data_IF_352595743464
#
_entry.id   IF_352595743464
#
_cell.length_a   1.000
_cell.length_b   1.000
_cell.length_c   1.000
_cell.angle_alpha   90.00
_cell.angle_beta   90.00
_cell.angle_gamma   90.00
#
_symmetry.space_group_name_H-M   'P 1'
#
loop_
_entity.id
_entity.type
_entity.pdbx_description
1 polymer ?
#
# COMPACT_ATOMS: atom_id res chain seq x y z
N UNK A 1 38.16 -6.49 40.72
CA UNK A 1 36.76 -6.78 41.19
C UNK A 1 36.17 -5.75 39.77
N UNK A 2 36.27 -6.47 38.59
CA UNK A 2 35.72 -6.25 37.40
C UNK A 2 35.11 -7.68 36.67
N UNK A 3 34.99 -8.55 36.65
CA UNK A 3 34.64 -9.66 36.81
C UNK A 3 32.91 -9.95 36.82
N UNK A 4 32.84 -9.37 38.24
CA UNK A 4 31.62 -9.99 38.82
C UNK A 4 30.09 -9.27 38.56
N UNK A 5 30.36 -7.84 37.69
CA UNK A 5 29.63 -7.15 36.92
C UNK A 5 29.08 -7.34 35.54
N UNK A 6 29.54 -8.48 34.83
CA UNK A 6 29.48 -8.57 33.82
C UNK A 6 28.52 -9.92 33.38
N UNK A 7 28.56 -10.41 34.63
CA UNK A 7 27.73 -11.90 34.43
C UNK A 7 25.99 -11.83 34.97
N UNK A 8 25.87 -10.94 36.13
CA UNK A 8 24.63 -10.25 36.48
C UNK A 8 24.36 -9.54 35.45
N UNK A 9 24.70 -8.96 34.20
CA UNK A 9 23.73 -7.82 33.00
C UNK A 9 23.81 -8.99 32.49
N UNK A 10 24.07 -10.15 32.04
CA UNK A 10 24.16 -11.85 31.29
C UNK A 10 22.89 -12.24 31.82
N UNK A 11 23.00 -12.69 33.16
CA UNK A 11 22.37 -13.57 33.97
C UNK A 11 20.52 -12.77 33.70
N UNK A 12 20.67 -11.62 33.99
CA UNK A 12 19.41 -10.46 33.47
C UNK A 12 18.74 -10.69 32.14
N UNK A 13 19.41 -11.02 31.12
CA UNK A 13 19.02 -11.10 29.34
C UNK A 13 18.09 -12.52 29.53
N UNK A 14 18.84 -13.51 30.24
CA UNK A 14 18.22 -14.59 30.17
C UNK A 14 17.08 -15.06 30.93
N UNK A 15 16.64 -14.36 32.13
CA UNK A 15 15.47 -15.12 32.75
C UNK A 15 14.36 -13.75 32.48
N UNK A 16 14.08 -13.13 31.47
CA UNK A 16 12.62 -12.37 31.11
C UNK A 16 12.30 -12.35 29.79
N UNK A 17 12.95 -13.70 29.24
CA UNK A 17 12.30 -14.20 27.65
C UNK A 17 11.42 -15.47 28.41
N UNK A 18 10.25 -15.44 29.28
CA UNK A 18 9.45 -15.97 29.21
C UNK A 18 8.74 -16.19 27.45
N UNK A 19 8.76 -16.95 26.71
CA UNK A 19 8.26 -17.50 25.90
C UNK A 19 6.75 -17.72 25.79
N UNK A 20 5.85 -17.09 26.71
CA UNK A 20 4.35 -17.29 26.77
C UNK A 20 4.70 -16.44 25.99
N UNK A 21 3.67 -17.22 24.66
CA UNK A 21 2.97 -16.66 23.93
C UNK A 21 1.96 -16.08 24.31
N UNK A 22 1.83 -14.40 23.79
CA UNK A 22 0.60 -14.20 24.50
C UNK A 22 -0.53 -15.01 24.39
N UNK A 23 -1.30 -15.75 25.02
CA UNK A 23 -2.60 -16.76 25.62
C UNK A 23 -3.41 -15.65 24.39
N UNK A 24 -4.01 -15.34 23.19
CA UNK A 24 -4.60 -15.21 21.76
C UNK A 24 -5.63 -14.62 22.82
N UNK A 25 -5.85 -13.30 23.43
CA UNK A 25 -6.80 -12.44 23.93
C UNK A 25 -8.17 -13.36 23.38
N UNK A 26 -9.76 -13.50 24.01
CA UNK A 26 -10.83 -13.65 23.18
C UNK A 26 -11.09 -12.12 22.76
N UNK A 27 -11.54 -11.97 21.40
CA UNK A 27 -11.83 -11.25 20.42
C UNK A 27 -10.43 -10.97 19.74
N UNK A 28 -9.66 -11.74 19.71
CA UNK A 28 -8.27 -11.38 18.68
C UNK A 28 -8.49 -12.36 17.55
N UNK A 29 -8.37 -11.26 16.30
CA UNK A 29 -8.85 -11.70 15.17
C UNK A 29 -7.65 -12.46 14.41
N UNK A 30 -7.62 -13.58 13.91
CA UNK A 30 -6.39 -14.47 13.57
C UNK A 30 -5.87 -14.14 12.06
N UNK A 31 -5.14 -14.50 11.77
CA UNK A 31 -4.76 -13.95 10.28
C UNK A 31 -5.53 -14.94 9.34
N UNK A 32 -6.20 -16.17 9.63
CA UNK A 32 -7.03 -16.94 9.06
C UNK A 32 -8.17 -16.68 8.68
N UNK A 33 -9.22 -15.93 9.81
CA UNK A 33 -9.65 -15.14 10.04
C UNK A 33 -9.82 -13.97 8.86
N UNK A 34 -9.23 -12.99 8.92
CA UNK A 34 -8.87 -11.97 8.15
C UNK A 34 -8.34 -12.49 7.12
N UNK A 35 -7.96 -13.19 6.55
CA UNK A 35 -7.51 -13.37 5.24
C UNK A 35 -9.18 -14.11 4.70
N UNK A 36 -9.81 -14.98 5.30
CA UNK A 36 -10.63 -15.07 4.82
C UNK A 36 -12.04 -13.84 4.83
N UNK A 37 -12.10 -13.05 5.64
CA UNK A 37 -13.32 -11.91 5.20
C UNK A 37 -12.69 -10.99 3.96
N UNK A 38 -11.40 -10.88 3.98
CA UNK A 38 -10.81 -10.04 2.76
C UNK A 38 -11.17 -10.96 1.42
N UNK A 39 -10.86 -12.50 1.46
CA UNK A 39 -11.52 -13.23 0.08
C UNK A 39 -13.10 -12.70 0.03
N UNK A 40 -13.75 -12.74 1.08
CA UNK A 40 -15.29 -12.68 0.92
C UNK A 40 -15.81 -11.57 0.16
N UNK A 41 -14.77 -9.85 0.29
CA UNK A 41 -14.90 -9.19 -0.55
C UNK A 41 -14.32 -9.18 -2.18
N UNK A 42 -14.11 -10.27 -2.61
CA UNK A 42 -13.83 -10.89 -3.99
C UNK A 42 -14.86 -11.51 -4.91
N UNK A 43 -15.05 -11.15 -5.72
CA UNK A 43 -16.45 -11.43 -6.70
C UNK A 43 -15.90 -12.82 -7.48
N UNK A 44 -16.93 -13.81 -6.59
CA UNK A 44 -16.45 -15.04 -6.55
C UNK A 44 -16.06 -15.67 -6.29
N UNK A 45 -15.12 -15.64 -5.46
CA UNK A 45 -14.10 -15.78 -4.64
C UNK A 45 -15.02 -17.17 -4.07
N UNK A 46 -15.84 -16.72 -3.14
CA UNK A 46 -16.39 -18.12 -1.70
C UNK A 46 -17.68 -18.87 -2.45
N UNK A 47 -18.41 -19.57 -1.77
CA UNK A 47 -19.36 -20.20 -2.36
C UNK A 47 -20.35 -19.58 -1.69
N UNK A 48 -20.21 -18.79 -0.48
CA UNK A 48 -21.05 -18.00 0.73
C UNK A 48 -20.55 -17.01 0.55
N UNK A 49 -19.53 -15.96 -0.83
CA UNK A 49 -19.38 -14.36 -0.73
C UNK A 49 -20.21 -13.58 -0.80
N UNK A 50 -20.47 -13.24 0.09
CA UNK A 50 -20.90 -11.74 0.59
C UNK A 50 -20.62 -10.65 -0.43
N UNK A 51 -21.60 -10.91 -1.40
CA UNK A 51 -23.02 -10.46 -1.24
C UNK A 51 -24.05 -11.45 -2.30
N UNK A 52 -24.60 -12.10 -1.61
CA UNK A 52 -25.54 -12.87 -1.63
C UNK A 52 -26.76 -12.37 -2.62
N UNK A 53 -26.89 -11.97 -3.86
CA UNK A 53 -28.09 -11.04 -4.65
C UNK A 53 -27.17 -9.78 -5.17
N UNK A 54 -26.17 -9.34 -5.20
CA UNK A 54 -25.71 -8.21 -5.76
C UNK A 54 -24.93 -8.69 -6.59
N UNK A 55 -24.70 -7.71 -7.99
CA UNK A 55 -23.88 -7.94 -9.34
C UNK A 55 -22.54 -7.58 -8.61
N UNK A 56 -21.70 -8.27 -8.38
CA UNK A 56 -20.29 -8.07 -8.15
C UNK A 56 -19.63 -8.38 -9.28
N UNK A 57 -18.79 -7.41 -10.55
CA UNK A 57 -18.00 -8.52 -11.27
C UNK A 57 -17.24 -9.47 -10.58
N UNK A 58 -16.92 -10.37 -11.37
CA UNK A 58 -16.41 -11.52 -11.07
C UNK A 58 -14.60 -10.88 -10.98
N UNK A 59 -13.90 -11.43 -9.92
CA UNK A 59 -12.41 -10.88 -9.79
C UNK A 59 -12.41 -9.25 -9.34
N UNK A 60 -13.61 -8.56 -9.56
CA UNK A 60 -13.39 -7.47 -8.66
C UNK A 60 -13.39 -7.47 -7.22
N UNK A 61 -12.60 -6.59 -6.21
CA UNK A 61 -12.85 -6.77 -5.07
C UNK A 61 -13.37 -5.23 -4.49
N UNK A 62 -14.19 -5.50 -4.02
CA UNK A 62 -15.21 -4.51 -2.91
C UNK A 62 -14.51 -3.66 -2.01
N UNK A 63 -14.06 -2.68 -1.31
CA UNK A 63 -13.77 -1.53 -0.15
C UNK A 63 -14.26 -2.50 0.81
N UNK A 64 -15.79 -2.27 0.73
CA UNK A 64 -16.40 -3.00 1.97
C UNK A 64 -17.73 -3.45 1.21
N UNK A 65 -18.56 -4.40 2.23
CA UNK A 65 -20.13 -4.81 1.95
C UNK A 65 -20.80 -3.40 2.45
N UNK A 66 -20.45 -2.92 2.91
CA UNK A 66 -21.43 -1.46 3.20
C UNK A 66 -21.99 -0.77 2.46
N UNK A 67 -23.13 -0.50 2.23
CA UNK A 67 -23.98 -0.06 0.86
C UNK A 67 -24.35 1.09 1.74
N UNK A 68 -24.45 1.83 2.91
CA UNK A 68 -24.83 2.73 2.99
C UNK A 68 -23.88 3.98 4.68
N UNK A 69 -24.14 4.67 5.04
CA UNK A 69 -23.47 5.04 6.19
C UNK A 69 -22.19 4.29 6.28
N UNK A 70 -20.99 4.05 5.85
CA UNK A 70 -20.84 4.52 4.69
C UNK A 70 -21.35 3.75 3.88
N UNK A 71 -21.39 4.52 2.12
CA UNK A 71 -21.26 3.29 0.73
C UNK A 71 -20.31 3.26 0.45
N UNK A 72 -19.70 2.05 0.60
CA UNK A 72 -17.80 1.51 0.25
C UNK A 72 -18.06 0.53 -0.81
N UNK A 73 -19.73 0.13 -1.33
CA UNK A 73 -19.50 -1.08 -2.33
C UNK A 73 -19.13 -0.55 -3.58
N UNK A 74 -17.76 -0.44 -3.79
CA UNK A 74 -17.43 0.27 -4.97
C UNK A 74 -16.14 -0.38 -5.01
N UNK A 75 -15.33 -1.05 -6.23
CA UNK A 75 -13.77 -1.37 -6.44
C UNK A 75 -12.75 0.42 -6.40
N UNK A 76 -12.35 0.14 -5.44
CA UNK A 76 -11.08 1.22 -5.70
C UNK A 76 -9.39 0.12 -6.38
N UNK A 77 -9.15 0.87 -6.96
CA UNK A 77 -7.64 0.43 -7.86
C UNK A 77 -6.86 0.67 -6.87
N UNK A 78 -6.55 1.30 -6.18
CA UNK A 78 -5.91 1.01 -4.61
C UNK A 78 -5.87 0.08 -3.59
N UNK A 79 -7.07 -0.15 -3.23
CA UNK A 79 -7.99 -1.31 -2.78
C UNK A 79 -7.64 -2.50 -3.29
N UNK A 80 -8.21 -2.61 -4.35
CA UNK A 80 -8.35 -3.90 -5.18
C UNK A 80 -6.79 -4.46 -5.41
N UNK A 81 -5.79 -3.49 -6.07
CA UNK A 81 -4.01 -3.93 -6.12
C UNK A 81 -3.53 -4.87 -4.51
N UNK A 82 -4.12 -3.67 -3.49
CA UNK A 82 -3.28 -3.91 -2.32
C UNK A 82 -3.46 -5.39 -1.45
N UNK A 83 -4.83 -5.78 -1.86
CA UNK A 83 -5.85 -6.80 -1.26
C UNK A 83 -5.10 -7.65 -2.29
N UNK A 84 -4.84 -7.55 -3.50
CA UNK A 84 -4.35 -9.09 -4.58
C UNK A 84 -3.22 -9.35 -4.36
N UNK A 85 -2.69 -8.19 -3.86
CA UNK A 85 -0.78 -8.55 -3.51
C UNK A 85 -0.88 -9.55 -2.39
N UNK A 86 -1.74 -9.32 -1.48
CA UNK A 86 -1.66 -10.06 -0.20
C UNK A 86 -2.24 -12.08 -0.92
N UNK A 87 -2.95 -11.90 -1.38
CA UNK A 87 -3.95 -12.93 -2.28
C UNK A 87 -2.93 -13.93 -3.45
N UNK A 88 -2.22 -13.10 -4.00
CA UNK A 88 -0.44 -13.48 -4.82
C UNK A 88 0.25 -13.98 -4.11
N UNK A 89 0.96 -13.92 -2.75
CA UNK A 89 1.55 -14.03 -1.80
C UNK A 89 1.04 -15.17 -0.86
N UNK A 90 -0.29 -15.28 -0.78
CA UNK A 90 -1.06 -16.71 -0.66
C UNK A 90 -0.70 -17.93 -1.42
N UNK A 91 -1.23 -17.40 -2.97
CA UNK A 91 -1.25 -18.25 -3.53
C UNK A 91 0.81 -18.68 -3.67
N UNK A 92 1.35 -18.14 -4.29
CA UNK A 92 2.64 -18.19 -3.83
C UNK A 92 3.24 -19.12 -2.87
N UNK A 93 2.61 -19.32 -1.58
CA UNK A 93 2.90 -19.98 -0.49
C UNK A 93 1.97 -21.35 -0.46
N UNK A 94 1.48 -21.77 -1.38
CA UNK A 94 0.58 -22.61 -1.23
C UNK A 94 -0.43 -22.18 -0.06
N UNK A 95 -0.95 -21.48 0.75
CA UNK A 95 -1.67 -20.98 1.71
C UNK A 95 -2.94 -20.71 1.21
N UNK A 96 -4.27 -20.79 2.09
CA UNK A 96 -5.23 -20.63 2.39
C UNK A 96 -6.26 -21.11 1.31
N UNK A 97 -6.28 -21.71 0.36
CA UNK A 97 -6.56 -22.65 -0.64
C UNK A 97 -6.65 -21.64 -2.16
N UNK A 98 -5.56 -20.80 -2.22
CA UNK A 98 -5.85 -19.69 -3.09
C UNK A 98 -5.17 -20.41 -4.58
N UNK A 99 -6.78 -20.28 -5.34
CA UNK A 99 -6.64 -20.39 -6.62
C UNK A 99 -5.97 -19.66 -7.80
N UNK A 100 -5.14 -19.96 -9.07
CA UNK A 100 -4.75 -19.11 -10.08
C UNK A 100 -6.09 -18.87 -10.54
N UNK A 101 -7.06 -19.39 -10.49
CA UNK A 101 -8.54 -19.43 -11.27
C UNK A 101 -9.26 -17.74 -10.71
N UNK A 102 -9.05 -17.47 -9.36
CA UNK A 102 -9.30 -16.51 -8.47
C UNK A 102 -8.38 -15.39 -9.09
N UNK A 103 -7.41 -15.36 -9.77
CA UNK A 103 -6.43 -14.05 -9.54
C UNK A 103 -6.42 -13.80 -11.19
N UNK A 104 -6.60 -14.87 -11.95
CA UNK A 104 -6.90 -15.16 -13.17
C UNK A 104 -8.20 -14.06 -13.86
N UNK A 105 -9.24 -14.53 -12.95
CA UNK A 105 -10.54 -13.32 -13.13
C UNK A 105 -10.45 -12.39 -12.32
N UNK A 106 -9.35 -11.32 -11.46
CA UNK A 106 -8.75 -10.40 -10.72
C UNK A 106 -8.44 -9.86 -12.20
N UNK A 107 -7.57 -10.52 -12.71
CA UNK A 107 -6.82 -9.66 -14.24
C UNK A 107 -8.19 -9.46 -15.20
N UNK A 108 -8.79 -10.61 -14.89
CA UNK A 108 -10.18 -9.67 -16.02
C UNK A 108 -11.10 -8.96 -15.94
N UNK A 109 -11.22 -8.94 -14.11
CA UNK A 109 -11.83 -7.36 -13.99
C UNK A 109 -11.06 -6.31 -14.39
N UNK A 110 -9.32 -6.20 -13.85
CA UNK A 110 -8.64 -5.30 -14.33
C UNK A 110 -8.73 -4.62 -15.62
N UNK A 111 -9.17 -5.92 -16.52
CA UNK A 111 -9.01 -5.64 -17.75
C UNK A 111 -10.43 -4.87 -18.36
N UNK A 112 -11.39 -5.35 -17.74
CA UNK A 112 -12.76 -4.37 -17.57
C UNK A 112 -12.12 -3.11 -17.44
N UNK A 113 -11.98 -2.80 -16.08
CA UNK A 113 -11.28 -1.36 -15.58
C UNK A 113 -10.89 -0.67 -16.49
N UNK A 114 -9.75 -0.68 -16.59
CA UNK A 114 -8.52 -0.08 -17.49
C UNK A 114 -9.89 0.02 -18.81
N UNK A 115 -10.17 -0.49 -19.33
CA UNK A 115 -11.00 -0.35 -20.49
C UNK A 115 -12.57 0.88 -20.17
N UNK A 116 -12.90 0.41 -18.95
CA UNK A 116 -14.12 1.29 -18.75
C UNK A 116 -13.63 3.33 -18.26
N UNK A 117 -11.99 3.05 -17.86
CA UNK A 117 -11.12 3.89 -17.58
C UNK A 117 -11.05 5.16 -18.82
N UNK A 118 -11.09 4.82 -19.62
CA UNK A 118 -10.67 5.50 -21.07
C UNK A 118 -11.93 6.44 -21.30
N UNK A 119 -13.33 6.26 -20.62
CA UNK A 119 -14.35 7.20 -20.68
C UNK A 119 -14.50 8.01 -19.37
N UNK A 120 -13.14 8.09 -18.04
CA UNK A 120 -12.89 8.86 -17.29
C UNK A 120 -12.38 10.34 -18.07
N UNK A 121 -12.54 11.40 -16.95
CA UNK A 121 -11.34 12.29 -17.39
C UNK A 121 -10.56 12.03 -17.08
N UNK A 122 -10.42 11.06 -16.00
CA UNK A 122 -8.75 10.69 -15.37
C UNK A 122 -8.16 9.71 -16.27
N UNK A 123 -8.47 9.23 -17.19
CA UNK A 123 -8.07 7.79 -17.69
C UNK A 123 -7.93 6.64 -16.83
N UNK A 124 -6.48 6.19 -16.30
CA UNK A 124 -6.14 5.12 -15.52
C UNK A 124 -6.00 5.65 -14.07
N UNK A 125 -6.29 7.11 -13.97
CA UNK A 125 -6.50 7.62 -13.00
C UNK A 125 -7.07 7.86 -12.67
N UNK A 126 -8.41 7.16 -12.76
CA UNK A 126 -9.78 6.71 -12.27
C UNK A 126 -9.77 6.18 -10.99
N UNK A 127 -9.92 6.79 -9.57
CA UNK A 127 -9.92 6.07 -8.52
C UNK A 127 -10.96 4.25 -8.07
N UNK A 128 -12.20 4.34 -9.07
CA UNK A 128 -13.14 3.49 -8.47
C UNK A 128 -14.03 2.86 -9.65
N UNK A 129 -14.77 2.16 -9.11
CA UNK A 129 -15.33 1.55 -10.38
C UNK A 129 -16.88 1.01 -9.40
N UNK A 130 -17.87 1.05 -10.17
CA UNK A 130 -19.40 0.54 -9.08
C UNK A 130 -18.55 -1.10 -9.17
N UNK A 131 -19.30 -1.85 -8.45
CA UNK A 131 -19.13 -3.05 -8.13
C UNK A 131 -19.20 -3.77 -9.34
N UNK A 132 -20.29 -3.77 -10.54
CA UNK A 132 -20.20 -4.78 -11.43
C UNK A 132 -19.52 -4.43 -12.71
N UNK A 133 -18.54 -3.41 -12.13
CA UNK A 133 -17.72 -2.78 -13.29
C UNK A 133 -17.85 -1.82 -13.97
N UNK A 134 -19.05 -0.99 -13.77
CA UNK A 134 -18.81 -0.48 -14.78
C UNK A 134 -18.22 1.08 -14.14
N UNK A 135 -18.06 2.23 -14.94
CA UNK A 135 -17.45 3.30 -14.48
C UNK A 135 -18.42 4.25 -13.66
N UNK A 136 -17.90 4.62 -12.54
CA UNK A 136 -18.29 5.62 -11.78
C UNK A 136 -18.57 6.86 -12.15
N UNK A 137 -19.50 7.28 -12.22
CA UNK A 137 -19.83 8.87 -12.71
C UNK A 137 -20.21 9.73 -12.22
N UNK A 138 -19.72 9.61 -10.62
CA UNK A 138 -20.30 10.89 -9.51
C UNK A 138 -19.19 11.35 -9.29
N UNK A 139 -19.15 13.01 -8.97
CA UNK A 139 -18.28 13.74 -8.20
C UNK A 139 -17.70 12.91 -7.24
N UNK A 140 -16.03 13.30 -7.22
CA UNK A 140 -15.41 12.16 -6.77
C UNK A 140 -13.63 12.98 -6.68
N UNK A 141 -13.05 12.11 -5.60
CA UNK A 141 -11.19 13.01 -6.34
C UNK A 141 -10.48 12.88 -6.66
N UNK A 142 -10.61 12.42 -7.96
CA UNK A 142 -10.05 12.14 -9.06
C UNK A 142 -9.14 13.27 -9.89
N UNK A 143 -8.07 13.01 -10.72
CA UNK A 143 -7.61 11.50 -10.16
C UNK A 143 -7.03 10.76 -8.93
N UNK A 144 -6.22 9.63 -8.87
CA UNK A 144 -5.45 9.06 -8.07
C UNK A 144 -4.64 8.12 -8.41
N UNK A 145 -2.99 8.82 -8.62
CA UNK A 145 -2.03 8.60 -9.63
C UNK A 145 -1.37 7.28 -8.82
N UNK A 146 -1.82 6.42 -7.73
CA UNK A 146 -1.28 5.54 -6.99
C UNK A 146 -2.06 4.08 -7.56
N UNK A 147 -3.06 4.55 -8.15
CA UNK A 147 -3.87 3.01 -8.37
C UNK A 147 -2.83 2.39 -8.93
N UNK A 148 -2.72 3.05 -10.58
CA UNK A 148 -2.17 2.19 -11.44
C UNK A 148 -0.66 2.03 -10.89
N UNK A 149 -0.01 2.33 -10.61
CA UNK A 149 1.49 1.93 -9.73
C UNK A 149 1.24 0.83 -9.07
N UNK A 150 0.46 0.75 -7.58
CA UNK A 150 0.13 -0.32 -7.28
C UNK A 150 -0.73 -1.47 -8.02
N UNK A 151 -1.04 -1.58 -8.51
CA UNK A 151 -1.87 -2.40 -9.69
C UNK A 151 -0.89 -2.93 -10.39
N UNK A 152 -0.24 -2.27 -11.47
CA UNK A 152 1.11 -2.75 -12.03
C UNK A 152 2.63 -3.56 -11.06
N UNK A 153 2.72 -3.27 -10.39
CA UNK A 153 3.15 -4.18 -9.04
C UNK A 153 2.94 -5.45 -8.72
N UNK A 154 1.59 -5.15 -8.37
CA UNK A 154 0.86 -6.43 -8.25
C UNK A 154 0.86 -7.57 -9.23
N UNK A 155 0.42 -6.80 -10.61
CA UNK A 155 0.27 -7.91 -11.72
C UNK A 155 1.55 -8.12 -11.79
N UNK A 156 2.71 -7.53 -11.78
CA UNK A 156 4.07 -7.66 -11.95
C UNK A 156 4.26 -9.24 -11.19
N UNK A 157 4.35 -8.72 -10.04
CA UNK A 157 4.40 -10.18 -9.39
C UNK A 157 3.97 -11.50 -9.56
N UNK A 158 2.27 -11.30 -10.35
CA UNK A 158 1.56 -12.41 -10.55
C UNK A 158 2.23 -13.01 -11.28
N UNK A 159 2.77 -12.18 -12.55
CA UNK A 159 3.24 -12.83 -14.12
C UNK A 159 4.39 -13.26 -14.15
N UNK A 160 5.47 -12.63 -12.80
CA UNK A 160 6.62 -13.68 -12.86
C UNK A 160 6.16 -14.60 -11.93
N UNK A 161 5.39 -14.89 -11.10
CA UNK A 161 4.85 -16.32 -10.20
C UNK A 161 4.08 -17.37 -11.51
N UNK A 162 3.86 -17.22 -12.03
CA UNK A 162 3.01 -18.05 -13.16
C UNK A 162 4.11 -18.10 -14.45
N UNK A 163 4.97 -17.43 -14.61
CA UNK A 163 5.91 -17.80 -15.57
C UNK A 163 5.79 -16.37 -17.47
N UNK A 164 6.67 -16.10 -17.47
CA UNK A 164 6.54 -14.83 -18.41
C UNK A 164 5.80 -15.26 -19.60
N UNK A 165 6.15 -16.78 -19.77
CA UNK A 165 5.40 -17.96 -20.74
C UNK A 165 4.48 -18.10 -21.51
N UNK A 166 3.90 -17.91 -19.77
CA UNK A 166 2.25 -18.42 -19.49
C UNK A 166 1.58 -17.47 -20.89
N UNK A 167 0.44 -17.78 -21.20
CA UNK A 167 -0.38 -17.38 -22.29
C UNK A 167 -1.23 -15.91 -21.71
N UNK A 168 -2.02 -16.09 -20.46
CA UNK A 168 -1.95 -14.63 -20.03
C UNK A 168 -1.32 -13.64 -20.24
N UNK A 169 -0.25 -13.81 -20.12
CA UNK A 169 1.29 -12.54 -20.49
C UNK A 169 0.65 -12.01 -21.42
N UNK A 170 1.18 -12.94 -23.21
CA UNK A 170 1.21 -12.35 -23.84
C UNK A 170 -0.79 -11.42 -24.04
N UNK A 171 -1.73 -12.02 -23.55
CA UNK A 171 -3.06 -12.21 -24.59
C UNK A 171 -3.33 -10.66 -23.07
N UNK A 172 -3.00 -10.63 -21.67
CA UNK A 172 -3.54 -9.21 -20.94
C UNK A 172 -2.69 -8.63 -20.77
N UNK A 173 -1.76 -8.94 -20.20
CA UNK A 173 -0.87 -8.38 -19.27
C UNK A 173 0.28 -7.73 -19.54
N UNK A 174 1.18 -8.25 -20.44
CA UNK A 174 1.78 -6.95 -21.04
C UNK A 174 2.47 -7.67 -22.59
N UNK A 175 2.40 -6.48 -23.58
CA UNK A 175 2.44 -6.26 -24.87
C UNK A 175 3.29 -5.05 -25.17
N UNK A 176 4.71 -5.34 -25.63
CA UNK A 176 5.36 -4.40 -25.94
C UNK A 176 4.64 -2.98 -27.11
N UNK A 177 4.08 -3.68 -27.93
CA UNK A 177 3.09 -2.45 -28.48
C UNK A 177 2.02 -1.85 -27.74
N UNK A 178 2.40 -0.98 -28.03
CA UNK A 178 1.70 0.25 -27.52
C UNK A 178 -0.40 0.50 -27.94
N UNK A 179 0.00 -0.01 -29.25
CA UNK A 179 -1.28 0.02 -29.85
C UNK A 179 -2.47 -1.41 -29.86
N UNK A 180 -1.66 -2.07 -28.53
CA UNK A 180 -2.46 -3.54 -28.51
C UNK A 180 -2.16 -3.32 -26.60
N UNK A 181 -3.09 -2.78 -26.11
CA UNK A 181 -3.27 -2.72 -24.84
C UNK A 181 -3.29 -3.56 -24.07
N UNK A 182 -2.50 -3.63 -23.08
CA UNK A 182 -2.61 -4.33 -21.86
C UNK A 182 -2.12 -4.30 -20.52
N UNK A 183 -2.43 -4.48 -19.34
CA UNK A 183 -2.60 -4.48 -18.07
C UNK A 183 -1.47 -3.68 -17.43
N UNK A 184 -0.10 -3.99 -17.56
CA UNK A 184 0.96 -4.18 -16.87
C UNK A 184 1.73 -2.25 -17.73
N UNK A 185 1.75 -2.93 -19.10
CA UNK A 185 2.18 -1.78 -20.19
C UNK A 185 1.64 -0.53 -19.85
N UNK A 186 0.00 -0.38 -19.94
CA UNK A 186 -0.81 0.86 -20.03
C UNK A 186 -0.70 1.44 -18.49
N UNK A 187 -0.66 0.86 -17.13
CA UNK A 187 -0.37 1.70 -16.23
C UNK A 187 1.06 2.45 -15.84
N UNK A 188 2.28 1.41 -16.08
CA UNK A 188 3.53 1.65 -16.33
C UNK A 188 3.26 2.85 -17.26
N UNK A 189 3.22 3.07 -18.43
CA UNK A 189 3.23 4.39 -19.64
C UNK A 189 2.25 5.44 -19.16
N UNK A 190 1.36 5.32 -18.51
CA UNK A 190 0.74 6.24 -17.63
C UNK A 190 1.33 6.74 -16.10
N UNK A 191 1.84 5.87 -15.61
CA UNK A 191 2.69 6.10 -14.42
C UNK A 191 3.78 7.11 -15.01
N UNK A 192 4.55 6.65 -15.66
CA UNK A 192 5.63 7.29 -16.15
C UNK A 192 5.87 8.73 -17.15
N UNK A 193 4.34 8.40 -17.96
CA UNK A 193 3.57 10.25 -18.45
C UNK A 193 3.07 11.46 -17.25
N UNK A 194 2.87 11.04 -15.72
CA UNK A 194 1.57 11.45 -15.55
C UNK A 194 2.37 11.46 -13.88
N UNK A 195 3.37 11.12 -13.49
CA UNK A 195 4.28 11.45 -11.59
C UNK A 195 4.03 12.60 -11.88
N UNK A 196 4.27 13.29 -12.23
CA UNK A 196 4.41 14.98 -11.92
C UNK A 196 2.99 15.66 -12.22
N UNK A 197 1.86 15.09 -12.10
CA UNK A 197 0.97 15.96 -12.69
C UNK A 197 0.12 15.68 -11.11
N UNK A 198 -0.55 17.10 -10.54
CA UNK A 198 -1.17 16.64 -9.85
C UNK A 198 -2.14 16.05 -9.11
N UNK A 199 -2.44 15.42 -7.83
CA UNK A 199 -3.57 13.74 -7.82
C UNK A 199 -4.24 13.86 -6.65
N UNK A 200 -5.00 13.62 -6.09
CA UNK A 200 -5.68 13.75 -5.00
C UNK A 200 -4.97 12.48 -4.40
N UNK A 201 -4.79 12.25 -2.97
CA UNK A 201 -4.06 11.63 -1.95
C UNK A 201 -4.89 10.66 -1.98
N UNK A 202 -4.16 9.19 -1.90
CA UNK A 202 -4.62 7.90 -0.91
C UNK A 202 -6.00 8.40 0.08
N UNK A 203 -6.40 9.05 0.89
CA UNK A 203 -7.14 9.73 1.37
C UNK A 203 -8.42 10.37 0.91
N UNK A 204 -8.53 10.49 -0.85
CA UNK A 204 -9.17 11.43 -1.91
C UNK A 204 -9.52 12.82 -1.55
N UNK A 205 -8.57 13.51 -0.43
CA UNK A 205 -9.43 14.44 -0.09
C UNK A 205 -8.31 15.94 -0.30
N UNK A 206 -7.08 15.80 -0.99
CA UNK A 206 -6.44 17.03 -1.18
C UNK A 206 -5.61 16.59 -2.59
N UNK A 207 -5.90 17.39 -3.49
CA UNK A 207 -5.01 17.33 -4.72
C UNK A 207 -3.54 17.79 -4.56
N UNK A 208 -2.57 17.46 -4.64
CA UNK A 208 -1.05 17.84 -4.28
C UNK A 208 -0.20 17.04 -4.84
N UNK A 209 1.19 17.38 -4.29
CA UNK A 209 1.99 16.48 -5.12
C UNK A 209 2.14 15.17 -3.12
N UNK A 210 1.79 14.14 -3.35
CA UNK A 210 1.93 13.27 -2.33
C UNK A 210 3.06 12.24 -2.25
N UNK A 211 3.68 12.12 -1.08
CA UNK A 211 4.86 11.42 -1.07
C UNK A 211 4.92 9.90 -1.09
N UNK A 212 3.64 9.25 -0.54
CA UNK A 212 2.71 7.82 -0.59
C UNK A 212 2.87 7.46 -2.42
N UNK A 213 2.39 8.50 -3.03
CA UNK A 213 1.84 8.26 -4.84
C UNK A 213 3.18 8.50 -5.24
N UNK A 214 4.29 9.05 -5.02
CA UNK A 214 5.37 8.91 -5.61
C UNK A 214 6.52 7.92 -5.16
N UNK A 215 6.48 7.34 -3.84
CA UNK A 215 6.94 6.36 -3.41
C UNK A 215 6.38 5.16 -4.03
N UNK A 216 5.38 4.78 -4.40
CA UNK A 216 4.72 3.41 -4.97
C UNK A 216 4.68 3.40 -6.57
N UNK A 217 4.57 4.80 -6.99
CA UNK A 217 5.14 5.30 -8.62
C UNK A 217 6.65 4.74 -8.91
N UNK A 218 7.55 5.21 -7.64
CA UNK A 218 9.03 4.79 -8.44
C UNK A 218 9.18 3.81 -8.15
N UNK A 219 8.54 2.83 -7.03
CA UNK A 219 8.53 1.38 -7.30
C UNK A 219 8.59 0.77 -8.40
N UNK A 220 7.29 0.92 -8.70
CA UNK A 220 6.37 0.26 -9.78
C UNK A 220 7.02 0.25 -11.35
N UNK A 221 7.75 1.84 -11.81
CA UNK A 221 8.74 2.08 -12.41
C UNK A 221 10.12 1.48 -12.63
N UNK A 222 10.51 1.11 -11.39
CA UNK A 222 11.63 0.37 -10.81
C UNK A 222 11.24 -0.84 -11.44
N UNK A 223 10.82 -1.57 -10.73
CA UNK A 223 10.25 -3.18 -11.08
C UNK A 223 9.88 -3.49 -12.66
N UNK A 224 9.45 -2.60 -13.08
CA UNK A 224 8.69 -2.14 -14.39
C UNK A 224 10.08 -2.13 -15.02
N UNK A 225 11.17 -1.58 -15.00
CA UNK A 225 12.08 -1.83 -16.05
C UNK A 225 12.40 -2.77 -16.20
N UNK A 226 12.97 -3.55 -14.66
CA UNK A 226 12.92 -5.19 -15.48
C UNK A 226 12.14 -5.84 -15.46
N UNK A 227 10.85 -5.89 -15.57
CA UNK A 227 10.18 -6.66 -16.06
C UNK A 227 9.94 -6.25 -17.79
N UNK A 228 10.22 -5.10 -17.58
CA UNK A 228 10.19 -4.77 -19.45
C UNK A 228 11.57 -5.45 -20.42
N UNK A 229 12.61 -5.54 -19.47
CA UNK A 229 13.86 -6.30 -19.84
C UNK A 229 13.20 -7.41 -20.01
N UNK A 230 13.11 -8.32 -18.82
CA UNK A 230 12.69 -9.50 -19.47
C UNK A 230 12.03 -9.90 -20.38
N UNK A 231 10.80 -9.42 -20.66
CA UNK A 231 10.15 -9.20 -21.82
C UNK A 231 10.61 -8.84 -23.24
N UNK A 232 11.23 -8.00 -23.28
CA UNK A 232 12.21 -7.96 -24.41
C UNK A 232 12.04 -6.29 -24.85
N UNK A 233 11.71 -5.69 -24.23
CA UNK A 233 11.82 -4.27 -24.77
C UNK A 233 12.46 -3.25 -23.82
N UNK A 234 13.87 -3.35 -24.59
CA UNK A 234 14.48 -2.39 -24.11
C UNK A 234 14.09 -0.72 -23.85
N UNK A 235 13.25 -0.17 -24.89
CA UNK A 235 12.82 0.84 -24.85
C UNK A 235 12.22 1.69 -23.48
N UNK A 236 10.75 0.58 -23.66
CA UNK A 236 10.47 0.77 -21.92
C UNK A 236 11.16 0.91 -20.92
N UNK A 237 12.09 -0.53 -21.10
CA UNK A 237 12.88 -0.23 -19.60
C UNK A 237 13.75 0.72 -19.13
N UNK A 238 14.71 1.00 -20.62
CA UNK A 238 15.50 2.50 -20.34
C UNK A 238 14.66 3.44 -19.79
N UNK A 239 13.08 3.47 -20.70
CA UNK A 239 12.58 5.07 -20.38
C UNK A 239 12.10 4.75 -18.60
N UNK A 240 11.83 3.40 -18.54
CA UNK A 240 10.66 3.27 -17.12
C UNK A 240 12.15 3.67 -15.97
N UNK A 241 13.43 3.26 -16.39
CA UNK A 241 14.95 3.39 -15.60
C UNK A 241 15.24 4.85 -14.89
N UNK A 242 14.43 5.87 -16.41
CA UNK A 242 14.95 7.94 -16.13
C UNK A 242 13.73 7.73 -15.37
N UNK A 243 12.69 7.40 -15.38
CA UNK A 243 11.70 7.95 -14.74
C UNK A 243 11.03 7.70 -13.09
N UNK A 244 11.80 6.37 -13.22
CA UNK A 244 12.27 6.28 -11.68
C UNK A 244 13.07 6.61 -11.11
N UNK A 245 14.53 6.91 -11.35
CA UNK A 245 15.30 7.74 -11.39
C UNK A 245 15.24 9.59 -10.58
N UNK A 246 14.03 10.46 -11.54
CA UNK A 246 13.44 11.45 -11.34
C UNK A 246 12.47 11.28 -10.14
N UNK A 247 11.74 10.58 -10.12
CA UNK A 247 10.81 10.32 -8.85
C UNK A 247 11.62 10.20 -7.93
N UNK A 248 12.77 9.22 -7.63
CA UNK A 248 13.70 9.00 -6.98
C UNK A 248 14.47 10.34 -6.39
N UNK A 249 14.62 10.74 -7.25
CA UNK A 249 15.49 12.56 -7.11
C UNK A 249 14.50 13.48 -6.20
N UNK A 250 13.32 13.55 -6.77
CA UNK A 250 11.64 14.22 -6.67
C UNK A 250 11.21 13.89 -4.89
N UNK A 251 11.40 12.32 -4.55
CA UNK A 251 10.85 11.82 -3.27
C UNK A 251 12.02 12.60 -1.92
N UNK A 252 13.33 12.73 -2.55
CA UNK A 252 14.51 13.29 -1.15
C UNK A 252 13.74 14.43 -0.69
N UNK A 253 13.04 15.78 -1.57
CA UNK A 253 12.93 16.72 -1.27
C UNK A 253 11.84 17.03 -0.25
N UNK A 254 11.25 15.48 0.24
CA UNK A 254 9.66 15.87 1.25
C UNK A 254 10.44 15.14 2.69
N UNK A 255 12.00 14.96 2.74
CA UNK A 255 12.78 15.00 3.88
C UNK A 255 12.62 16.82 4.79
N UNK A 256 11.96 17.12 5.56
CA UNK A 256 12.68 18.87 5.80
C UNK A 256 13.58 18.98 7.20
N UNK A 257 14.49 18.87 7.05
CA UNK A 257 15.38 19.02 7.72
C UNK A 257 15.26 19.83 9.28
N UNK A 258 14.73 20.59 9.13
CA UNK A 258 14.30 21.44 10.79
C UNK A 258 13.30 20.56 11.68
N UNK A 259 12.30 19.61 11.08
CA UNK A 259 11.13 18.85 11.75
C UNK A 259 11.78 17.80 11.58
N UNK A 260 12.57 17.27 11.06
CA UNK A 260 13.74 15.94 11.48
C UNK A 260 12.26 14.76 11.15
N UNK A 261 11.80 15.05 10.17
CA UNK A 261 10.52 14.14 9.47
C UNK A 261 10.00 14.44 8.04
N UNK A 262 9.96 13.57 7.28
CA UNK A 262 9.67 13.51 6.31
C UNK A 262 8.00 13.75 6.15
N UNK A 263 7.69 15.11 5.39
CA UNK A 263 6.65 15.61 4.66
C UNK A 263 5.50 14.75 4.17
N UNK A 264 3.98 14.51 4.47
CA UNK A 264 3.29 13.88 3.58
C UNK A 264 2.99 14.62 2.24
N UNK A 265 3.17 15.60 2.07
CA UNK A 265 2.47 16.26 0.80
C UNK A 265 3.33 17.48 1.07
N UNK A 266 3.41 18.13 -0.60
CA UNK A 266 3.87 19.38 -1.00
C UNK A 266 3.05 20.00 -2.74
N UNK A 267 3.41 21.05 -2.84
CA UNK A 267 2.96 22.39 -3.66
C UNK A 267 1.55 21.66 -3.24
N UNK A 268 0.75 22.15 -1.71
CA UNK A 268 -0.27 22.51 -1.83
C UNK A 268 -1.51 23.40 -1.72
N UNK A 269 -2.76 23.28 -2.03
CA UNK A 269 -3.85 24.39 -1.94
C UNK A 269 -3.20 25.51 -1.16
N UNK A 270 -3.45 26.83 -1.00
CA UNK A 270 -3.45 27.77 -0.11
C UNK A 270 -4.22 27.60 1.32
N UNK A 271 -5.31 26.94 0.95
CA UNK A 271 -6.49 26.12 2.24
C UNK A 271 -5.95 24.75 2.95
N UNK A 272 -4.53 24.55 2.46
CA UNK A 272 -3.89 23.46 2.95
C UNK A 272 -3.74 23.80 4.43
N UNK A 273 -4.68 23.06 5.31
CA UNK A 273 -3.44 23.29 6.91
C UNK A 273 -3.35 21.58 7.39
N UNK A 274 -2.48 21.16 6.99
CA UNK A 274 -1.97 19.61 8.14
C UNK A 274 -0.19 20.36 7.93
N UNK A 275 0.00 19.83 9.03
CA UNK A 275 1.32 19.57 9.71
C UNK A 275 2.31 18.65 9.17
N UNK A 276 1.88 18.14 7.91
CA UNK A 276 2.50 17.00 6.86
C UNK A 276 2.59 15.59 7.56
N UNK A 277 2.41 15.38 9.37
CA UNK A 277 2.32 14.24 9.85
C UNK A 277 1.07 13.25 8.80
N UNK A 278 1.31 12.37 8.43
CA UNK A 278 0.00 11.29 8.20
C UNK A 278 1.05 9.77 8.11
N UNK A 279 -0.13 8.78 8.07
CA UNK A 279 0.13 6.87 8.20
C UNK A 279 0.67 7.39 6.81
N UNK A 280 0.16 7.56 5.54
CA UNK A 280 0.37 8.03 4.34
C UNK A 280 2.01 7.62 4.32
N UNK A 281 2.78 8.51 4.81
CA UNK A 281 4.56 8.35 5.10
C UNK A 281 4.85 6.74 5.31
N UNK A 282 4.09 6.49 6.31
CA UNK A 282 4.57 4.73 6.93
C UNK A 282 4.11 3.70 5.85
N UNK A 283 3.16 3.91 5.42
CA UNK A 283 2.58 3.22 4.45
C UNK A 283 3.01 2.91 2.68
N UNK A 284 3.95 4.77 2.98
CA UNK A 284 4.91 4.72 1.32
C UNK A 284 5.69 4.05 1.53
N UNK A 285 6.36 3.86 3.16
CA UNK A 285 7.85 2.88 3.27
C UNK A 285 7.39 1.71 3.11
N UNK A 286 6.13 0.86 3.60
CA UNK A 286 6.18 -0.31 3.53
C UNK A 286 5.78 -0.89 2.54
N UNK A 287 5.13 0.19 1.42
CA UNK A 287 4.82 -0.58 -0.01
C UNK A 287 5.55 -0.13 -0.56
N UNK A 288 6.19 1.09 -0.75
CA UNK A 288 6.90 2.08 -2.43
C UNK A 288 8.40 1.60 -1.69
N UNK A 289 8.86 0.62 -0.28
CA UNK A 289 10.43 1.27 -0.82
C UNK A 289 10.95 -0.22 -1.39
N UNK A 290 12.44 -0.44 -1.81
CA UNK A 290 13.47 -1.23 -2.87
C UNK A 290 13.93 -2.57 -1.97
N UNK A 291 12.61 -3.36 -2.09
CA UNK A 291 13.00 -4.49 -1.47
C UNK A 291 14.10 -6.00 -2.07
N UNK A 292 14.62 -5.28 -3.05
CA UNK A 292 15.46 -6.16 -3.41
C UNK A 292 16.95 -6.08 -2.80
N UNK A 293 17.72 -5.68 -1.71
CA UNK A 293 18.35 -5.56 -0.94
C UNK A 293 17.92 -5.50 0.35
N UNK A 294 18.78 -5.79 1.40
CA UNK A 294 18.58 -5.14 2.58
C UNK A 294 18.97 -4.30 2.92
N UNK A 295 20.25 -3.64 2.49
CA UNK A 295 20.94 -2.12 2.50
C UNK A 295 19.78 -1.50 2.08
N UNK A 296 18.96 -1.33 1.50
CA UNK A 296 17.55 -0.19 0.38
C UNK A 296 16.80 -0.13 1.96
N UNK A 297 16.60 -0.96 2.54
CA UNK A 297 15.88 -1.37 3.68
C UNK A 297 16.45 -0.17 5.03
N UNK A 298 17.54 -0.50 5.27
CA UNK A 298 18.18 1.08 6.36
C UNK A 298 19.07 2.50 5.93
N UNK A 299 18.60 2.24 4.34
CA UNK A 299 18.90 3.51 3.48
C UNK A 299 18.30 5.00 3.77
N UNK A 300 18.30 6.06 4.22
CA UNK A 300 17.58 6.71 4.09
C UNK A 300 17.39 7.55 2.83
N UNK A 301 17.93 7.84 2.07
CA UNK A 301 17.52 7.81 0.24
C UNK A 301 16.67 7.04 -0.28
N UNK A 302 16.67 5.87 0.07
CA UNK A 302 15.69 4.59 -0.37
C UNK A 302 14.01 5.03 0.60
N UNK A 303 14.25 5.50 1.84
CA UNK A 303 12.95 5.68 2.73
C UNK A 303 12.43 4.06 3.25
N UNK A 304 13.43 3.00 3.77
CA UNK A 304 13.37 1.99 3.46
C UNK A 304 12.65 2.11 5.18
N UNK A 305 12.41 0.90 5.81
CA UNK A 305 11.52 0.93 7.03
C UNK A 305 12.14 1.00 8.42
N UNK A 306 13.89 0.45 8.06
CA UNK A 306 14.77 0.65 8.80
C UNK A 306 15.55 2.26 9.16
N UNK A 307 15.20 3.11 8.30
CA UNK A 307 15.78 3.96 7.94
C UNK A 307 15.44 5.26 8.97
N UNK A 308 16.64 5.95 9.35
CA UNK A 308 16.30 6.74 10.78
C UNK A 308 15.70 8.03 9.93
N UNK A 309 15.37 8.42 8.79
CA UNK A 309 13.96 9.30 8.47
C UNK A 309 12.76 8.34 8.60
N UNK A 310 12.68 7.64 8.37
CA UNK A 310 11.81 6.49 8.59
C UNK A 310 10.72 6.39 10.12
N UNK A 311 12.49 6.10 10.85
CA UNK A 311 11.80 5.66 12.30
C UNK A 311 11.67 7.23 12.79
N UNK A 312 12.46 8.22 12.41
CA UNK A 312 12.13 9.55 13.42
C UNK A 312 10.92 10.09 13.04
N UNK A 313 10.52 9.75 11.41
CA UNK A 313 9.35 10.14 11.28
C UNK A 313 7.83 9.48 12.35
N UNK A 314 7.80 7.77 12.32
CA UNK A 314 7.19 7.33 12.89
C UNK A 314 7.12 7.15 14.14
N UNK A 315 8.09 7.75 14.88
CA UNK A 315 8.09 7.80 16.56
C UNK A 315 7.34 9.13 16.65
N UNK A 316 7.61 10.68 15.49
CA UNK A 316 7.12 12.05 15.83
C UNK A 316 5.33 11.86 15.53
N UNK A 317 4.94 11.28 14.27
CA UNK A 317 3.56 10.59 13.89
C UNK A 317 2.63 9.70 15.22
N UNK A 318 3.19 8.31 15.83
CA UNK A 318 2.97 8.03 16.89
C UNK A 318 2.54 9.01 18.15
N UNK A 319 3.74 9.79 18.54
CA UNK A 319 3.55 10.59 19.42
C UNK A 319 2.36 11.60 19.02
N UNK A 320 1.89 11.86 18.05
CA UNK A 320 1.07 13.05 17.78
C UNK A 320 -0.42 12.27 18.04
N UNK A 321 -0.64 11.63 18.61
CA UNK A 321 -1.54 10.77 18.84
C UNK A 321 -2.21 10.38 20.01
N UNK A 322 -1.05 10.21 21.00
CA UNK A 322 -0.90 9.88 22.25
C UNK A 322 -1.71 10.53 22.92
N UNK A 323 -2.32 11.92 23.21
CA UNK A 323 -2.80 12.86 24.08
C UNK A 323 -4.20 13.28 22.89
N UNK A 324 -4.58 12.60 21.74
CA UNK A 324 -5.47 13.14 20.57
C UNK A 324 -6.64 12.34 20.97
N UNK A 325 -6.40 10.61 21.24
CA UNK A 325 -7.71 10.01 21.13
C UNK A 325 -8.04 9.64 22.87
N UNK A 326 -9.12 9.38 23.27
CA UNK A 326 -9.41 9.10 24.98
C UNK A 326 -9.26 7.97 24.93
N UNK A 327 -9.10 6.47 23.75
CA UNK A 327 -8.58 5.62 23.78
C UNK A 327 -7.11 5.33 24.65
N UNK A 328 -6.02 6.35 24.54
CA UNK A 328 -4.53 6.41 24.36
C UNK A 328 -4.36 6.85 25.94
N UNK A 329 -5.13 7.32 26.71
CA UNK A 329 -4.72 8.16 27.83
C UNK A 329 -4.31 7.44 29.19
N UNK A 330 -4.11 6.09 28.66
CA UNK A 330 -4.16 5.24 29.68
C UNK A 330 -2.01 4.53 29.11
N UNK A 331 -1.92 5.08 27.89
CA UNK A 331 -0.43 4.07 27.29
C UNK A 331 0.50 5.55 27.32
N UNK A 332 1.46 5.69 28.05
CA UNK A 332 2.44 6.62 28.00
C UNK A 332 3.67 5.89 26.93
N UNK A 333 4.31 6.77 26.57
CA UNK A 333 5.47 5.99 26.02
C UNK A 333 6.23 5.52 26.68
N UNK A 334 6.90 3.66 26.58
CA UNK A 334 7.00 3.39 25.16
C UNK A 334 5.74 2.52 24.49
N UNK A 335 4.79 2.62 25.85
CA UNK A 335 3.42 2.01 25.00
C UNK A 335 3.33 2.14 23.99
N UNK A 336 2.22 1.35 23.18
CA UNK A 336 1.51 1.32 22.03
C UNK A 336 0.11 2.33 22.03
N UNK A 337 -0.08 3.40 21.17
CA UNK A 337 -1.93 3.94 20.97
C UNK A 337 -1.98 3.16 19.58
N UNK A 338 -3.77 3.79 19.77
CA UNK A 338 -4.53 3.64 18.58
C UNK A 338 -3.81 4.67 18.01
N UNK A 339 -4.07 4.51 16.24
CA UNK A 339 -3.25 6.01 15.55
C UNK A 339 -4.41 5.95 14.16
N UNK A 340 -4.50 7.13 13.79
CA UNK A 340 -5.73 7.44 12.92
C UNK A 340 -4.33 7.93 11.46
N UNK A 341 -5.43 8.52 10.47
CA UNK A 341 -4.37 8.36 9.21
C UNK A 341 -3.72 10.15 9.22
N UNK A 342 -4.00 11.47 9.82
CA UNK A 342 -3.47 12.16 10.21
C UNK A 342 -3.88 13.13 11.50
N UNK A 343 -3.33 13.87 12.78
CA UNK A 343 -3.61 14.16 13.89
C UNK A 343 -5.12 15.51 13.42
N UNK A 344 -4.90 15.69 11.97
CA UNK A 344 -6.38 16.97 12.27
C UNK A 344 -7.49 16.32 11.53
N UNK A 345 -7.54 15.06 11.46
CA UNK A 345 -8.54 14.39 10.89
C UNK A 345 -9.91 14.75 10.99
N UNK A 346 -10.81 15.29 10.52
CA UNK A 346 -12.37 15.08 11.04
C UNK A 346 -13.26 13.74 10.58
N UNK A 347 -12.74 13.06 9.62
CA UNK A 347 -13.37 11.96 9.28
C UNK A 347 -13.88 10.73 10.07
N UNK A 348 -15.02 10.71 10.46
CA UNK A 348 -15.48 9.70 11.67
C UNK A 348 -15.89 8.54 10.96
N UNK A 349 -15.76 8.81 9.70
CA UNK A 349 -16.45 7.11 8.83
C UNK A 349 -17.17 7.14 8.57
N UNK A 350 -18.36 7.99 8.37
CA UNK A 350 -19.67 8.84 7.44
C UNK A 350 -19.77 9.91 7.44
N UNK A 351 -19.24 11.19 8.10
CA UNK A 351 -19.46 12.30 7.80
C UNK A 351 -18.34 13.05 8.19
N UNK A 352 -18.62 14.15 8.52
CA UNK A 352 -17.17 15.04 9.39
C UNK A 352 -17.79 15.83 10.29
N UNK A 353 -16.92 15.27 11.81
CA UNK A 353 -17.06 15.30 13.10
C UNK A 353 -15.04 15.36 13.39
N UNK A 354 -14.91 14.25 13.89
CA UNK A 354 -13.30 14.11 14.81
C UNK A 354 -12.96 12.76 14.35
N UNK A 355 -11.42 12.54 13.79
CA UNK A 355 -10.89 11.47 13.20
C UNK A 355 -10.77 10.64 14.34
N UNK A 356 -10.90 9.18 13.63
CA UNK A 356 -10.83 8.28 14.78
C UNK A 356 -9.49 7.73 14.76
N UNK A 357 -9.04 6.15 15.34
CA UNK A 357 -7.61 5.28 15.36
C UNK A 357 -8.31 4.44 13.95
N UNK A 358 -7.54 4.16 13.38
CA UNK A 358 -7.07 3.61 11.95
C UNK A 358 -6.81 2.43 12.11
N UNK A 359 -7.33 0.97 11.95
CA UNK A 359 -6.81 -0.06 11.79
C UNK A 359 -5.63 -0.62 11.17
N UNK A 360 -6.09 -0.45 9.81
CA UNK A 360 -4.95 -0.43 8.97
C UNK A 360 -3.58 0.83 9.37
N UNK A 361 -3.92 1.77 9.93
CA UNK A 361 -2.74 3.16 10.66
C UNK A 361 -2.20 2.26 11.37
N UNK A 362 -2.68 1.43 12.25
CA UNK A 362 -2.22 0.98 13.55
C UNK A 362 -1.38 -0.01 13.51
N UNK A 363 -2.04 -0.88 12.66
CA UNK A 363 -0.92 -2.20 12.02
C UNK A 363 0.16 -1.83 10.93
N UNK A 364 -0.07 -0.21 10.11
CA UNK A 364 1.37 0.03 9.63
C UNK A 364 2.61 0.47 10.43
N UNK A 365 2.54 0.84 11.80
CA UNK A 365 3.11 0.83 12.93
C UNK A 365 4.03 -0.24 13.35
N UNK A 366 3.40 -1.24 13.70
CA UNK A 366 3.58 -2.32 13.90
C UNK A 366 4.73 -3.07 12.86
N UNK A 367 4.27 -3.29 11.02
CA UNK A 367 4.70 -3.24 10.26
C UNK A 367 6.21 -2.78 9.96
N UNK A 368 6.26 -1.44 10.53
CA UNK A 368 7.42 -0.90 10.34
C UNK A 368 8.57 -0.96 11.16
N UNK A 369 7.96 -1.45 12.52
CA UNK A 369 9.19 -1.90 13.45
C UNK A 369 9.47 -3.41 13.44
N UNK A 370 8.52 -4.49 12.82
CA UNK A 370 8.83 -5.58 12.42
C UNK A 370 9.77 -5.34 11.24
N UNK A 371 9.89 -4.96 10.70
CA UNK A 371 10.53 -5.09 9.19
C UNK A 371 11.94 -4.60 9.45
N UNK A 372 11.91 -2.79 10.47
CA UNK A 372 13.05 -2.90 11.16
C UNK A 372 13.67 -3.71 12.00
N UNK A 373 13.60 -4.14 12.57
CA UNK A 373 13.84 -5.38 13.44
C UNK A 373 14.29 -6.60 12.30
N UNK A 374 13.84 -7.20 11.14
CA UNK A 374 14.20 -7.89 11.00
C UNK A 374 15.27 -7.78 9.77
N UNK A 375 15.41 -6.62 9.23
CA UNK A 375 16.22 -5.79 8.56
C UNK A 375 17.58 -5.88 9.46
N UNK A 376 17.76 -5.17 10.77
CA UNK A 376 19.06 -5.24 11.76
C UNK A 376 19.36 -6.96 12.23
N UNK A 377 18.51 -7.82 11.92
CA UNK A 377 18.99 -8.96 12.49
C UNK A 377 19.61 -9.73 11.26
N UNK A 378 19.50 -9.13 9.84
CA UNK A 378 20.30 -9.70 9.12
C UNK A 378 21.26 -9.07 8.54
N UNK A 379 21.22 -7.70 9.02
CA UNK A 379 22.40 -7.23 9.04
C UNK A 379 23.58 -7.57 10.09
N UNK A 380 23.15 -8.23 10.81
CA UNK A 380 24.48 -8.14 12.22
C UNK A 380 24.76 -9.91 12.55
N UNK A 381 23.46 -11.02 11.57
CA UNK A 381 23.89 -12.22 11.32
C UNK A 381 24.97 -12.47 10.12
#
# INVERSE_FOLDING_TARGET
>A
MQAVHFLSLLLSCLLGLSSTTPAVRAGTVTADYAFARMLDNIGGASSTSAVPGKNVLRGAVIASPSTASPDYFYSWVRDSAMTMKVVIESYIKGQHGVTRSLIDNWVGAEYVHQRNAMGSSSSLGEPKFNADGSLFTGPWGRPQNDGPALRATALMKYARTIGLSDPLIASKLYKSDLSQPSLIKSDLEYVAHHWQDPTFDLWEEVQATHFFTLAVQRRALAEGAEFATAMKDPGAASYYTQQASAIQSKLQTFWNASSHRIQAYQSTPASFNRDGLDCAVLLASVHGWNQSSAGAGTNPRWFGPASDRVLATTRQYVDSFRTLYPINKRASAPKSVGVGRYPSDIYDGVATSEGNPWFLCTTTVAEILYDARNLWEKEVG
#
